data_IF_077746711317
#
_entry.id   IF_077746711317
#
_cell.length_a   1.000
_cell.length_b   1.000
_cell.length_c   1.000
_cell.angle_alpha   90.00
_cell.angle_beta   90.00
_cell.angle_gamma   90.00
#
_symmetry.space_group_name_H-M   'P 1'
#
loop_
_entity.id
_entity.type
_entity.pdbx_description
1 polymer ?
#
# COMPACT_ATOMS: atom_id res chain seq x y z
N UNK A 1 -9.39 -14.66 0.28
CA UNK A 1 -8.17 -14.49 -0.03
C UNK A 1 -7.23 -15.90 -0.46
N UNK A 2 -7.33 -15.85 -2.04
CA UNK A 2 -6.76 -17.38 -2.67
C UNK A 2 -4.97 -16.78 -2.45
N UNK A 3 -4.87 -15.53 -3.57
CA UNK A 3 -3.80 -15.67 -4.37
C UNK A 3 -2.53 -15.41 -2.56
N UNK A 4 -2.93 -14.43 -1.61
CA UNK A 4 -1.67 -14.19 -0.90
C UNK A 4 -1.64 -15.67 -0.46
N UNK A 5 -2.94 -16.21 -0.03
CA UNK A 5 -2.28 -17.83 0.99
C UNK A 5 -1.80 -18.74 -0.31
N UNK A 6 -1.49 -18.38 -1.75
CA UNK A 6 -1.17 -19.32 -1.97
C UNK A 6 0.24 -18.88 -2.58
N UNK A 7 0.79 -17.65 -2.61
CA UNK A 7 1.98 -16.72 -2.64
C UNK A 7 2.96 -17.54 -1.20
N UNK A 8 2.06 -17.34 -0.16
CA UNK A 8 2.42 -17.92 1.36
C UNK A 8 2.86 -19.44 1.57
N UNK A 9 2.02 -20.20 0.51
CA UNK A 9 2.66 -21.52 0.11
C UNK A 9 3.78 -21.68 -0.56
N UNK A 10 4.17 -21.19 -1.59
CA UNK A 10 4.70 -20.98 -2.43
C UNK A 10 6.00 -20.67 -1.99
N UNK A 11 6.35 -19.72 -1.11
CA UNK A 11 7.55 -19.39 -0.45
C UNK A 11 7.58 -20.50 0.48
N UNK A 12 6.75 -21.05 1.56
CA UNK A 12 7.08 -22.02 2.28
C UNK A 12 7.86 -23.35 1.40
N UNK A 13 7.41 -23.77 0.23
CA UNK A 13 7.68 -25.36 -0.07
C UNK A 13 9.13 -24.90 -1.47
N UNK A 14 9.31 -23.48 -1.85
CA UNK A 14 10.10 -23.30 -2.28
C UNK A 14 11.14 -21.95 -2.15
N UNK A 15 11.75 -21.57 -1.32
CA UNK A 15 12.38 -20.14 -1.08
C UNK A 15 13.11 -20.88 0.16
N UNK A 16 14.22 -20.55 -0.03
CA UNK A 16 15.17 -20.79 1.11
C UNK A 16 15.21 -19.42 2.60
N UNK A 17 14.06 -20.09 3.14
CA UNK A 17 13.75 -19.21 4.40
C UNK A 17 15.10 -18.73 5.04
N UNK A 18 16.04 -19.36 4.89
CA UNK A 18 17.47 -18.57 5.79
C UNK A 18 18.38 -17.25 5.59
N UNK A 19 17.92 -17.08 4.01
CA UNK A 19 18.49 -15.53 3.66
C UNK A 19 17.73 -14.51 4.93
N UNK A 20 18.93 -13.64 5.12
CA UNK A 20 18.80 -12.73 6.20
C UNK A 20 17.56 -11.65 6.33
N UNK A 21 17.24 -11.41 4.78
CA UNK A 21 16.48 -10.19 4.14
C UNK A 21 15.95 -10.64 3.01
N UNK A 22 14.73 -10.57 2.52
CA UNK A 22 14.07 -10.78 1.20
C UNK A 22 15.35 -10.09 0.25
N UNK A 23 16.02 -8.87 0.19
CA UNK A 23 16.81 -8.26 -0.58
C UNK A 23 18.03 -9.58 -0.95
N UNK A 24 18.23 -10.33 -0.01
CA UNK A 24 19.61 -11.13 -0.03
C UNK A 24 19.56 -12.07 -0.51
N UNK A 25 17.62 -12.73 -1.23
CA UNK A 25 17.75 -14.00 -1.73
C UNK A 25 17.86 -13.16 -3.45
N UNK A 26 18.78 -14.51 -3.90
CA UNK A 26 19.24 -14.09 -5.17
C UNK A 26 18.34 -14.23 -6.28
N UNK A 27 18.47 -13.76 -7.30
CA UNK A 27 17.34 -13.28 -8.54
C UNK A 27 17.02 -14.58 -9.20
N UNK A 28 17.63 -15.48 -9.19
CA UNK A 28 17.58 -16.56 -9.70
C UNK A 28 16.15 -17.71 -8.73
N UNK A 29 16.69 -17.54 -7.84
CA UNK A 29 15.16 -18.24 -6.96
C UNK A 29 14.42 -17.26 -6.79
N UNK A 30 14.39 -15.90 -7.04
CA UNK A 30 12.69 -15.11 -7.14
C UNK A 30 12.29 -15.24 -8.20
N UNK A 31 13.01 -15.65 -9.48
CA UNK A 31 12.40 -15.73 -10.95
C UNK A 31 11.57 -17.16 -10.86
N UNK A 32 12.53 -18.26 -9.86
CA UNK A 32 11.36 -19.50 -9.75
C UNK A 32 10.28 -19.35 -8.84
N UNK A 33 10.39 -18.49 -8.11
CA UNK A 33 8.74 -18.30 -7.11
C UNK A 33 8.22 -17.36 -7.86
N UNK A 34 8.47 -16.50 -8.95
CA UNK A 34 7.53 -15.90 -10.06
C UNK A 34 7.01 -16.94 -11.07
N UNK A 35 8.09 -17.56 -11.88
CA UNK A 35 7.47 -18.51 -12.46
C UNK A 35 6.23 -19.19 -11.83
N UNK A 36 6.02 -19.46 -10.68
CA UNK A 36 5.20 -20.47 -10.08
C UNK A 36 4.10 -19.66 -9.82
N UNK A 37 3.77 -18.82 -9.60
CA UNK A 37 3.15 -17.50 -9.39
C UNK A 37 2.47 -17.46 -10.97
N UNK A 38 3.31 -17.77 -11.53
CA UNK A 38 2.96 -17.16 -13.39
C UNK A 38 1.34 -18.19 -13.57
N UNK A 39 1.87 -19.56 -13.30
CA UNK A 39 1.33 -21.06 -13.70
C UNK A 39 -0.45 -21.01 -12.76
N UNK A 40 -0.22 -20.18 -11.25
CA UNK A 40 -1.70 -19.97 -10.66
C UNK A 40 -2.01 -18.95 -11.21
N UNK A 41 -1.65 -17.99 -11.00
CA UNK A 41 -2.48 -16.69 -11.77
C UNK A 41 -2.37 -16.10 -12.95
N UNK A 42 -3.36 -15.76 -13.74
CA UNK A 42 -3.38 -14.89 -14.96
C UNK A 42 -3.00 -13.29 -14.34
N UNK A 43 -1.70 -12.68 -14.87
CA UNK A 43 -1.18 -11.08 -14.48
C UNK A 43 -0.95 -10.77 -16.14
N UNK A 44 -1.15 -9.60 -15.83
CA UNK A 44 -0.85 -8.78 -17.23
C UNK A 44 0.83 -8.60 -16.51
N UNK A 45 2.30 -9.45 -17.21
CA UNK A 45 3.48 -9.27 -16.84
C UNK A 45 4.34 -8.10 -17.71
N UNK A 46 3.50 -7.47 -18.92
CA UNK A 46 4.12 -6.60 -19.65
C UNK A 46 3.93 -5.38 -18.17
N UNK A 47 3.11 -5.16 -17.77
CA UNK A 47 2.62 -3.95 -16.68
C UNK A 47 3.90 -4.26 -15.15
N UNK A 48 4.43 -3.05 -15.16
CA UNK A 48 5.42 -2.78 -14.23
C UNK A 48 4.65 -2.82 -12.46
N UNK A 49 3.47 -2.42 -12.44
CA UNK A 49 2.62 -2.13 -11.23
C UNK A 49 2.38 -3.82 -10.70
N UNK A 50 1.78 -4.86 -11.81
CA UNK A 50 1.56 -5.90 -11.64
C UNK A 50 2.80 -6.41 -10.85
N UNK A 51 3.94 -6.61 -12.00
CA UNK A 51 5.25 -7.16 -11.36
C UNK A 51 5.60 -7.03 -9.76
N UNK A 52 5.41 -5.40 -9.81
CA UNK A 52 6.25 -5.14 -8.36
C UNK A 52 4.79 -5.56 -7.24
N UNK A 53 3.91 -5.84 -7.38
CA UNK A 53 2.61 -6.17 -6.73
C UNK A 53 3.12 -7.76 -6.21
N UNK A 54 3.75 -8.42 -7.22
CA UNK A 54 3.84 -9.70 -6.70
C UNK A 54 4.83 -10.15 -6.19
N UNK A 55 6.09 -8.86 -6.71
CA UNK A 55 7.17 -8.64 -5.75
C UNK A 55 7.19 -8.24 -4.40
N UNK A 56 6.50 -7.72 -4.45
CA UNK A 56 5.99 -6.33 -2.61
C UNK A 56 5.21 -7.72 -1.93
N UNK A 57 4.21 -8.73 -2.34
CA UNK A 57 3.69 -9.79 -1.84
C UNK A 57 4.55 -10.76 -1.19
N UNK A 58 5.33 -11.06 -2.14
CA UNK A 58 6.65 -12.02 -1.49
C UNK A 58 7.59 -11.63 -0.61
N UNK A 59 8.05 -10.52 -1.20
CA UNK A 59 8.83 -9.67 0.59
C UNK A 59 7.76 -9.44 1.66
N UNK A 60 6.79 -9.02 1.77
CA UNK A 60 6.02 -9.49 2.93
C UNK A 60 5.46 -10.57 3.34
N UNK A 61 5.47 -11.75 2.62
CA UNK A 61 5.23 -13.03 3.02
C UNK A 61 6.31 -13.66 3.65
N UNK A 62 7.52 -13.66 2.94
CA UNK A 62 8.70 -13.96 3.43
C UNK A 62 8.71 -13.39 4.54
N UNK A 63 8.61 -12.13 5.20
CA UNK A 63 9.20 -11.49 6.66
C UNK A 63 7.89 -12.26 7.09
N UNK A 64 6.68 -11.75 7.02
CA UNK A 64 5.65 -12.63 7.84
C UNK A 64 6.09 -14.28 8.46
N UNK A 65 5.81 -15.20 7.33
CA UNK A 65 6.55 -16.57 7.66
C UNK A 65 7.85 -16.10 8.63
N UNK A 66 9.05 -15.61 8.06
CA UNK A 66 10.03 -15.73 9.19
C UNK A 66 10.03 -15.01 10.31
N UNK A 67 8.80 -14.53 10.42
CA UNK A 67 8.33 -13.79 12.04
C UNK A 67 7.70 -14.90 12.90
N UNK A 68 6.90 -15.75 11.70
CA UNK A 68 5.95 -16.80 12.89
C UNK A 68 7.27 -17.49 13.13
N UNK A 69 7.73 -17.95 12.14
CA UNK A 69 9.06 -18.95 12.94
C UNK A 69 9.70 -18.33 14.27
N UNK A 70 10.31 -17.16 14.21
CA UNK A 70 10.46 -16.85 15.32
C UNK A 70 10.27 -16.74 16.74
N UNK A 71 8.37 -16.02 16.32
CA UNK A 71 7.74 -16.56 17.31
C UNK A 71 7.38 -18.14 17.83
N UNK A 72 7.66 -18.69 17.22
CA UNK A 72 8.02 -20.31 17.49
C UNK A 72 9.24 -20.68 18.55
N UNK A 73 9.89 -20.08 17.73
CA UNK A 73 11.80 -19.86 18.20
C UNK A 73 11.46 -19.64 19.73
N UNK A 74 11.11 -18.14 19.70
CA UNK A 74 10.61 -17.38 21.36
C UNK A 74 9.60 -18.44 22.29
N UNK A 75 8.95 -19.00 22.32
CA UNK A 75 8.50 -20.38 23.19
C UNK A 75 9.15 -21.11 23.76
N UNK A 76 10.62 -21.40 23.03
CA UNK A 76 11.72 -22.37 24.29
C UNK A 76 12.28 -21.20 25.02
N UNK A 77 13.01 -21.77 26.17
CA UNK A 77 13.54 -21.42 27.03
C UNK A 77 15.53 -21.37 26.55
N UNK A 78 15.49 -22.17 25.62
CA UNK A 78 16.95 -22.83 25.27
C UNK A 78 17.09 -22.46 24.03
N UNK A 79 18.37 -22.67 23.58
CA UNK A 79 18.81 -22.49 22.30
C UNK A 79 18.48 -24.18 21.74
N UNK A 80 19.03 -25.19 22.59
CA UNK A 80 19.44 -26.70 22.09
C UNK A 80 17.82 -26.49 22.20
N UNK A 81 17.17 -26.55 22.86
CA UNK A 81 15.31 -26.93 23.24
C UNK A 81 14.72 -26.22 21.86
N UNK A 82 14.99 -25.05 21.09
CA UNK A 82 14.30 -24.62 19.85
C UNK A 82 15.22 -25.18 18.68
N UNK A 83 16.53 -25.20 18.52
CA UNK A 83 16.70 -26.54 18.05
C UNK A 83 15.95 -28.12 17.37
N UNK A 84 15.92 -28.41 18.73
CA UNK A 84 15.15 -29.66 18.56
C UNK A 84 13.99 -29.87 17.96
N UNK A 85 12.99 -28.50 18.51
CA UNK A 85 11.49 -28.48 18.22
C UNK A 85 11.31 -27.87 17.06
N UNK A 86 12.13 -28.24 15.77
CA UNK A 86 11.86 -27.55 14.57
C UNK A 86 10.00 -27.66 14.34
N UNK A 87 9.29 -26.72 12.99
CA UNK A 87 8.20 -27.05 12.95
C UNK A 87 8.29 -28.23 11.96
N UNK A 88 7.36 -28.99 11.41
CA UNK A 88 7.76 -30.35 10.47
C UNK A 88 7.77 -29.95 9.01
N UNK A 89 7.47 -28.71 8.71
CA UNK A 89 7.45 -28.52 7.25
C UNK A 89 8.56 -27.51 6.81
N UNK A 90 9.62 -26.61 8.11
CA UNK A 90 10.58 -25.98 7.65
C UNK A 90 11.80 -27.28 7.51
N UNK A 91 12.53 -26.85 6.36
CA UNK A 91 13.73 -27.69 6.07
C UNK A 91 14.46 -27.68 7.43
N UNK A 92 15.23 -28.89 7.82
CA UNK A 92 16.28 -28.83 9.39
C UNK A 92 17.43 -27.47 8.76
N UNK A 93 18.22 -27.28 7.84
CA UNK A 93 19.55 -26.73 7.67
C UNK A 93 19.26 -25.86 7.92
N UNK A 94 17.61 -25.20 7.09
CA UNK A 94 17.22 -23.73 7.37
C UNK A 94 16.90 -23.53 9.11
N UNK A 95 15.42 -24.47 9.83
CA UNK A 95 15.86 -24.34 10.81
C UNK A 95 17.74 -23.81 11.98
N UNK A 96 18.27 -24.99 11.57
CA UNK A 96 19.48 -24.73 12.45
C UNK A 96 20.23 -23.33 12.05
N UNK A 97 20.07 -22.83 10.83
CA UNK A 97 20.71 -21.39 10.25
C UNK A 97 19.70 -20.39 10.96
N UNK A 98 18.41 -20.49 10.79
CA UNK A 98 17.75 -19.59 11.46
C UNK A 98 17.53 -19.21 13.01
N UNK A 99 18.15 -20.30 13.75
CA UNK A 99 17.99 -20.83 15.06
C UNK A 99 19.78 -19.71 15.74
N UNK A 100 20.29 -20.26 14.92
CA UNK A 100 21.41 -19.70 14.94
C UNK A 100 21.64 -18.11 14.67
N UNK A 101 21.42 -17.15 14.09
CA UNK A 101 21.05 -16.40 13.56
C UNK A 101 19.87 -15.75 14.86
N UNK A 102 19.18 -15.80 15.42
CA UNK A 102 18.41 -15.51 16.57
C UNK A 102 18.96 -15.98 17.56
N UNK A 103 20.16 -16.55 18.12
CA UNK A 103 21.05 -16.61 19.44
C UNK A 103 21.83 -15.64 19.55
N UNK A 104 22.36 -15.32 17.94
CA UNK A 104 23.28 -14.16 18.02
C UNK A 104 23.45 -13.22 18.63
N UNK A 105 24.24 -12.56 19.41
CA UNK A 105 24.79 -11.48 19.85
C UNK A 105 24.27 -10.18 18.63
N UNK A 106 24.77 -10.14 17.73
CA UNK A 106 24.38 -8.79 16.98
C UNK A 106 22.77 -8.88 15.95
N UNK A 107 22.09 -10.20 16.64
CA UNK A 107 20.55 -10.26 16.07
C UNK A 107 20.14 -9.50 17.72
N UNK A 108 20.21 -9.84 18.46
CA UNK A 108 19.21 -9.64 19.83
C UNK A 108 19.73 -7.82 20.34
N UNK A 109 20.62 -7.56 19.93
CA UNK A 109 21.34 -6.03 19.79
C UNK A 109 20.81 -4.95 18.69
N UNK A 110 20.48 -5.99 17.61
CA UNK A 110 19.43 -5.10 16.86
C UNK A 110 17.58 -5.03 17.23
N UNK A 111 17.46 -6.79 17.86
CA UNK A 111 16.10 -6.71 18.04
C UNK A 111 15.95 -5.06 18.93
N UNK A 112 16.48 -5.38 20.47
CA UNK A 112 16.42 -4.56 21.19
C UNK A 112 16.32 -2.85 20.98
N UNK A 113 17.52 -2.94 19.94
CA UNK A 113 17.49 -1.33 19.22
C UNK A 113 16.32 -1.14 18.29
N UNK A 114 15.70 -1.71 17.85
CA UNK A 114 14.35 -1.38 16.88
C UNK A 114 13.08 -1.37 17.76
N UNK A 115 13.34 -2.35 19.08
CA UNK A 115 12.08 -2.24 20.37
C UNK A 115 12.17 -1.00 20.77
N UNK A 116 13.47 -0.21 21.51
CA UNK A 116 13.09 0.83 22.07
C UNK A 116 13.12 1.81 21.00
N UNK A 117 13.33 1.53 19.56
CA UNK A 117 12.95 2.41 18.23
C UNK A 117 11.39 2.85 18.34
N UNK A 118 10.79 1.65 18.33
CA UNK A 118 9.26 1.36 18.22
C UNK A 118 8.44 2.11 19.19
N UNK A 119 9.42 1.92 20.31
CA UNK A 119 8.97 2.75 21.82
C UNK A 119 8.48 3.92 21.73
N UNK A 120 9.64 4.53 20.55
CA UNK A 120 9.79 6.02 20.57
C UNK A 120 9.35 6.84 19.29
N UNK A 121 7.79 6.14 18.77
CA UNK A 121 7.41 6.29 17.96
C UNK A 121 6.22 7.40 18.43
N UNK A 122 6.34 8.36 18.01
CA UNK A 122 5.00 9.57 18.45
C UNK A 122 4.13 9.91 17.84
N UNK A 123 4.27 9.49 15.81
CA UNK A 123 2.99 9.70 15.23
C UNK A 123 1.92 8.63 14.99
N UNK A 124 1.22 8.30 15.92
CA UNK A 124 0.61 6.84 15.72
C UNK A 124 -1.02 7.72 15.02
N UNK A 125 -1.53 7.12 14.43
CA UNK A 125 -3.12 7.17 13.45
C UNK A 125 -3.94 6.12 14.40
N UNK A 126 -5.29 6.41 13.87
CA UNK A 126 -6.06 5.50 14.54
C UNK A 126 -6.91 5.12 13.50
N UNK A 127 -6.27 5.14 12.68
CA UNK A 127 -7.51 4.25 11.43
C UNK A 127 -7.23 2.71 11.26
N UNK A 128 -6.47 2.39 11.92
CA UNK A 128 -6.30 0.70 11.77
C UNK A 128 -5.56 0.44 10.22
N UNK A 129 -6.18 -0.85 9.45
CA UNK A 129 -5.51 -0.86 8.50
C UNK A 129 -5.91 -0.51 7.35
N UNK A 130 -7.34 0.91 7.17
CA UNK A 130 -7.43 1.49 5.97
C UNK A 130 -6.33 2.38 5.68
N UNK A 131 -5.74 2.19 4.49
CA UNK A 131 -4.65 3.36 3.74
C UNK A 131 -5.77 5.01 3.93
N UNK A 132 -4.91 6.18 4.38
CA UNK A 132 -5.56 7.11 4.12
C UNK A 132 -5.56 8.09 3.13
N UNK A 133 -5.33 7.26 1.48
CA UNK A 133 -5.64 7.36 0.18
C UNK A 133 -6.67 6.78 0.38
N UNK A 134 -7.27 6.02 0.92
CA UNK A 134 -8.91 5.25 0.81
C UNK A 134 -10.19 6.07 1.54
N UNK A 135 -9.21 6.84 2.83
CA UNK A 135 -9.92 7.59 3.59
C UNK A 135 -10.59 8.95 2.83
N UNK A 136 -9.07 9.71 1.91
CA UNK A 136 -9.69 10.86 1.72
C UNK A 136 -10.77 10.70 0.51
N UNK A 137 -10.53 9.72 -0.33
CA UNK A 137 -11.46 9.35 -1.57
C UNK A 137 -13.31 9.40 -0.82
N UNK A 138 -12.66 8.04 0.00
CA UNK A 138 -14.22 7.94 0.93
C UNK A 138 -15.07 9.70 1.23
N UNK A 139 -14.12 10.78 1.10
CA UNK A 139 -14.25 12.18 1.91
C UNK A 139 -13.74 13.36 0.84
N UNK A 140 -13.73 12.71 -0.23
CA UNK A 140 -13.75 13.57 -1.43
C UNK A 140 -14.77 14.76 -1.89
N UNK A 141 -15.69 14.33 -1.12
CA UNK A 141 -17.32 15.13 -0.99
C UNK A 141 -17.31 15.86 -0.04
N UNK A 142 -16.85 16.28 1.18
CA UNK A 142 -16.73 17.10 1.91
C UNK A 142 -15.78 17.87 1.83
N UNK A 143 -15.32 19.10 2.32
CA UNK A 143 -14.79 20.22 2.02
C UNK A 143 -13.58 19.99 3.63
N UNK A 144 -13.57 18.82 3.52
CA UNK A 144 -12.66 18.78 4.87
C UNK A 144 -10.91 19.16 4.33
N UNK A 145 -10.25 19.77 4.68
CA UNK A 145 -8.61 19.99 4.54
C UNK A 145 -7.38 19.41 5.62
N UNK A 146 -6.47 19.66 4.65
CA UNK A 146 -5.41 18.14 5.26
C UNK A 146 -5.27 18.64 6.99
N UNK A 147 -5.53 19.71 7.56
CA UNK A 147 -5.29 19.89 8.69
C UNK A 147 -6.19 18.99 9.95
N UNK A 148 -8.21 19.52 8.95
CA UNK A 148 -9.26 18.19 9.80
C UNK A 148 -8.69 17.20 9.05
N UNK A 149 -8.48 16.20 8.50
CA UNK A 149 -7.91 14.93 8.04
C UNK A 149 -6.64 14.51 9.39
N UNK A 150 -5.28 15.28 9.47
CA UNK A 150 -4.91 15.16 10.74
C UNK A 150 -5.62 14.71 11.64
N UNK A 151 -6.23 15.49 11.93
CA UNK A 151 -6.98 15.81 13.61
C UNK A 151 -7.92 14.05 13.56
N UNK A 152 -8.50 14.27 12.43
CA UNK A 152 -9.66 12.98 12.37
C UNK A 152 -8.47 11.51 12.80
N UNK A 153 -7.63 11.37 11.75
CA UNK A 153 -6.97 10.24 11.54
C UNK A 153 -5.80 10.07 12.98
N UNK A 154 -6.02 10.59 14.11
CA UNK A 154 -5.38 10.86 14.60
C UNK A 154 -5.54 11.24 16.13
N UNK A 155 -7.42 11.61 16.32
CA UNK A 155 -8.17 11.28 17.37
C UNK A 155 -8.69 10.30 17.78
N UNK A 156 -8.45 9.99 18.96
CA UNK A 156 -9.16 8.32 19.69
C UNK A 156 -10.43 9.06 20.05
N UNK A 157 -11.53 8.57 19.12
CA UNK A 157 -13.08 8.44 19.92
C UNK A 157 -13.28 7.94 21.15
N UNK A 158 -12.63 6.93 21.50
CA UNK A 158 -12.46 5.92 22.80
C UNK A 158 -12.30 6.82 23.87
N UNK A 159 -10.94 7.54 24.23
CA UNK A 159 -10.13 8.73 24.89
C UNK A 159 -10.63 9.61 25.01
N UNK A 160 -11.61 9.91 23.82
CA UNK A 160 -11.71 11.76 23.66
C UNK A 160 -10.82 12.31 23.46
N UNK A 161 -9.47 12.05 23.41
CA UNK A 161 -7.96 12.72 22.73
C UNK A 161 -7.54 12.55 21.89
N UNK A 162 -6.29 13.52 22.05
CA UNK A 162 -5.64 12.84 20.76
C UNK A 162 -4.27 11.66 21.37
N UNK A 163 -4.02 10.88 20.50
CA UNK A 163 -3.53 9.65 20.63
C UNK A 163 -1.50 10.45 21.48
N UNK A 164 -1.41 10.82 21.16
CA UNK A 164 -0.09 11.65 21.52
C UNK A 164 0.20 12.91 21.85
N UNK A 165 0.72 13.53 23.10
CA UNK A 165 0.76 14.68 23.39
C UNK A 165 1.85 15.40 22.27
N UNK A 166 2.75 15.41 21.20
CA UNK A 166 2.90 15.87 20.28
C UNK A 166 2.13 16.01 18.94
N UNK A 167 1.16 15.15 18.50
CA UNK A 167 0.20 15.17 17.95
C UNK A 167 -0.74 16.53 17.89
N UNK A 168 -1.14 16.39 19.73
CA UNK A 168 -1.93 17.60 20.00
C UNK A 168 -1.19 18.79 19.90
N UNK A 169 0.30 18.69 20.00
CA UNK A 169 1.02 19.93 19.69
C UNK A 169 1.17 20.23 18.62
N UNK A 170 1.58 19.53 17.62
CA UNK A 170 1.35 20.03 16.25
C UNK A 170 -0.08 20.20 15.28
N UNK A 171 -1.12 19.71 15.90
CA UNK A 171 -2.52 20.31 15.39
C UNK A 171 -2.65 21.66 15.83
N UNK A 172 -2.29 21.87 17.33
CA UNK A 172 -2.61 23.44 18.06
C UNK A 172 -1.60 24.46 16.76
N UNK A 173 -0.73 24.04 16.91
CA UNK A 173 0.31 24.70 15.43
C UNK A 173 -0.45 25.30 14.68
N UNK A 174 -0.79 23.87 13.68
CA UNK A 174 -1.34 23.91 12.36
C UNK A 174 -2.63 25.01 12.65
N UNK A 175 -3.60 24.90 13.33
CA UNK A 175 -4.84 25.37 14.38
C UNK A 175 -4.36 26.96 14.56
N UNK A 176 -3.46 27.38 15.09
CA UNK A 176 -2.84 28.56 14.88
C UNK A 176 -2.61 29.22 13.67
N UNK A 177 -2.00 28.59 12.88
CA UNK A 177 -1.05 29.19 11.46
C UNK A 177 -2.63 29.18 10.73
N UNK A 178 -3.47 28.56 10.73
CA UNK A 178 -4.74 28.74 10.07
C UNK A 178 -5.47 30.04 10.66
N UNK A 179 -5.93 29.94 11.66
CA UNK A 179 -6.92 31.54 12.19
C UNK A 179 -5.93 32.09 11.99
N UNK A 180 -4.54 32.52 11.22
CA UNK A 180 -4.05 33.40 10.96
C UNK A 180 -4.44 34.27 9.91
N UNK A 181 -4.61 33.26 8.77
CA UNK A 181 -5.65 33.22 7.53
C UNK A 181 -6.47 34.10 7.51
N UNK A 182 -7.27 34.75 6.88
CA UNK A 182 -8.44 35.18 6.70
C UNK A 182 -9.29 33.98 6.40
N UNK A 183 -10.74 33.63 6.56
CA UNK A 183 -11.83 32.76 6.51
C UNK A 183 -11.47 32.30 5.11
N UNK A 184 -11.86 33.16 4.48
CA UNK A 184 -11.99 33.15 2.90
C UNK A 184 -10.73 32.27 2.07
N UNK A 185 -9.27 32.41 2.82
CA UNK A 185 -8.04 31.86 2.59
C UNK A 185 -7.83 30.44 3.18
N UNK A 186 -8.97 30.05 4.19
CA UNK A 186 -8.86 28.47 4.13
C UNK A 186 -9.25 27.32 3.11
N UNK A 187 -8.19 27.78 2.29
CA UNK A 187 -8.47 26.87 0.89
C UNK A 187 -7.50 25.25 1.57
N UNK A 188 -7.77 24.40 0.37
CA UNK A 188 -7.33 23.45 0.48
C UNK A 188 -5.06 23.47 0.67
N UNK A 189 -4.89 24.11 -0.09
CA UNK A 189 -3.74 24.42 -0.91
C UNK A 189 -3.45 25.44 0.16
N UNK A 190 -3.95 25.79 1.27
CA UNK A 190 -3.18 27.19 2.38
C UNK A 190 -3.12 25.78 3.46
N UNK A 191 -4.19 24.75 3.95
CA UNK A 191 -3.81 23.79 4.73
C UNK A 191 -3.06 22.88 4.55
N UNK A 192 -2.23 22.58 2.83
CA UNK A 192 -1.44 21.85 2.59
C UNK A 192 0.30 22.36 2.86
N UNK A 193 0.19 23.67 2.85
CA UNK A 193 1.59 24.16 2.96
C UNK A 193 1.59 24.86 4.14
N UNK A 194 0.46 24.89 5.45
CA UNK A 194 0.39 24.87 6.84
C UNK A 194 1.12 23.16 7.25
N UNK A 195 0.46 22.31 6.87
CA UNK A 195 0.98 21.05 7.15
C UNK A 195 1.99 20.20 6.78
N UNK A 196 2.64 20.62 5.44
CA UNK A 196 3.91 20.44 5.19
C UNK A 196 5.47 21.44 6.47
N UNK A 197 4.81 22.82 6.50
CA UNK A 197 5.54 23.72 7.56
C UNK A 197 5.77 22.91 9.37
N UNK A 198 4.43 22.72 9.45
CA UNK A 198 4.94 21.94 10.75
C UNK A 198 4.83 20.90 11.18
N UNK A 199 4.78 19.41 10.09
CA UNK A 199 5.60 18.14 9.89
C UNK A 199 7.02 18.22 9.42
N UNK A 200 7.47 19.27 8.74
CA UNK A 200 8.31 19.15 7.91
C UNK A 200 8.37 17.64 7.02
N UNK A 201 9.39 18.33 5.96
CA UNK A 201 9.55 17.10 4.95
C UNK A 201 10.81 16.23 5.55
N UNK A 202 11.26 14.94 4.28
CA UNK A 202 12.06 14.17 4.75
C UNK A 202 12.20 13.94 3.13
N UNK A 203 13.06 13.43 2.36
CA UNK A 203 13.11 12.67 1.12
C UNK A 203 12.90 11.69 0.88
N UNK A 204 12.09 11.85 0.38
CA UNK A 204 10.84 10.60 0.06
C UNK A 204 9.40 10.41 0.57
N UNK A 205 9.44 11.01 1.60
CA UNK A 205 7.99 11.09 2.50
C UNK A 205 7.55 12.02 2.84
N UNK A 206 6.64 12.68 2.90
CA UNK A 206 6.22 13.65 4.34
C UNK A 206 5.75 12.85 5.73
N UNK A 207 6.43 13.62 6.53
CA UNK A 207 6.20 13.20 7.82
C UNK A 207 4.60 13.26 8.38
N UNK A 208 4.22 11.85 9.30
CA UNK A 208 2.90 11.39 9.13
C UNK A 208 1.60 11.31 8.16
N UNK A 209 1.82 11.25 6.65
CA UNK A 209 0.93 10.72 5.74
C UNK A 209 1.63 9.62 5.30
N UNK A 210 3.01 8.77 5.90
CA UNK A 210 2.92 7.32 5.29
C UNK A 210 3.50 7.25 3.90
N UNK A 211 3.51 6.77 3.18
CA UNK A 211 3.51 6.47 1.88
C UNK A 211 2.34 7.15 0.79
N UNK A 212 1.63 8.08 1.33
CA UNK A 212 0.32 8.94 0.74
C UNK A 212 1.09 9.61 -0.49
N UNK A 213 1.83 10.76 0.03
CA UNK A 213 2.68 11.54 -0.74
C UNK A 213 4.17 11.68 -0.38
N UNK A 214 4.39 11.30 -1.86
CA UNK A 214 5.83 11.48 -2.19
C UNK A 214 6.15 12.65 -2.66
N UNK A 215 7.09 13.83 -1.85
CA UNK A 215 7.63 14.87 -1.95
C UNK A 215 8.34 14.44 -3.36
N UNK A 216 8.48 15.58 -4.08
CA UNK A 216 9.14 15.60 -5.48
C UNK A 216 10.84 15.16 -5.19
N UNK A 217 11.37 13.95 -5.31
CA UNK A 217 12.47 13.51 -4.67
C UNK A 217 13.74 13.97 -5.98
N UNK A 218 14.52 14.52 -5.46
CA UNK A 218 15.77 14.80 -5.86
C UNK A 218 16.79 13.43 -7.09
N UNK A 219 16.10 12.53 -6.79
CA UNK A 219 16.71 11.18 -7.23
C UNK A 219 15.86 10.40 -8.49
N UNK A 220 16.38 10.58 -9.39
CA UNK A 220 15.92 10.46 -10.99
C UNK A 220 14.87 8.89 -10.99
N UNK A 221 15.50 8.57 -9.85
CA UNK A 221 14.21 6.89 -10.31
C UNK A 221 12.56 6.98 -10.19
N UNK A 222 12.32 7.99 -9.96
CA UNK A 222 10.79 8.25 -9.89
C UNK A 222 10.64 8.79 -11.60
N UNK A 223 10.43 9.50 -12.44
CA UNK A 223 10.59 9.79 -13.66
C UNK A 223 10.03 8.94 -14.59
N UNK A 224 10.92 7.66 -14.80
CA UNK A 224 10.29 6.65 -15.55
C UNK A 224 8.41 6.28 -15.20
N UNK A 225 8.61 6.25 -14.25
CA UNK A 225 7.46 5.63 -13.66
C UNK A 225 6.51 6.61 -14.02
N UNK A 226 6.45 7.47 -12.88
CA UNK A 226 5.51 8.49 -13.90
C UNK A 226 5.10 9.03 -14.96
N UNK A 227 6.16 9.12 -16.03
CA UNK A 227 6.31 8.92 -16.91
C UNK A 227 5.35 7.54 -17.85
N UNK A 228 5.51 6.49 -17.10
CA UNK A 228 5.02 5.38 -17.68
C UNK A 228 3.07 5.24 -17.32
N UNK A 229 2.83 5.65 -16.13
CA UNK A 229 1.95 6.15 -15.42
C UNK A 229 1.01 7.13 -16.16
N UNK A 230 1.81 8.23 -16.32
CA UNK A 230 0.95 9.52 -17.32
C UNK A 230 0.44 8.76 -18.85
N UNK A 231 1.95 8.33 -19.48
CA UNK A 231 1.82 7.60 -21.05
C UNK A 231 0.14 6.66 -20.77
N UNK A 232 0.12 5.62 -19.99
CA UNK A 232 -1.24 4.97 -19.63
C UNK A 232 -2.06 5.86 -19.51
N UNK A 233 -2.29 6.69 -18.60
CA UNK A 233 -3.46 7.89 -18.22
C UNK A 233 -3.89 8.40 -19.49
N UNK A 234 -3.13 8.56 -20.32
CA UNK A 234 -3.09 9.18 -21.98
C UNK A 234 -4.21 8.66 -22.66
N UNK A 235 -3.44 7.08 -22.71
CA UNK A 235 -3.87 6.28 -23.80
C UNK A 235 -5.38 5.53 -23.34
N UNK A 236 -5.77 5.32 -22.00
CA UNK A 236 -6.84 4.91 -21.66
C UNK A 236 -7.94 6.44 -21.62
N UNK A 237 -7.38 8.11 -21.63
CA UNK A 237 -8.18 8.83 -21.93
C UNK A 237 -8.68 8.89 -23.48
N UNK A 238 -7.54 8.17 -24.52
CA UNK A 238 -8.00 8.21 -25.35
C UNK A 238 -8.84 7.06 -26.12
N UNK A 239 -8.86 5.53 -25.30
CA UNK A 239 -9.80 4.43 -25.20
C UNK A 239 -11.03 4.94 -24.52
N UNK A 240 -11.24 5.47 -23.65
CA UNK A 240 -12.57 5.99 -23.35
C UNK A 240 -13.43 7.05 -24.48
N UNK A 241 -12.36 8.26 -24.70
CA UNK A 241 -13.15 9.22 -26.21
C UNK A 241 -13.40 7.73 -26.83
N UNK A 242 -12.51 7.30 -27.58
CA UNK A 242 -13.15 6.20 -28.35
C UNK A 242 -14.15 5.54 -28.16
N UNK A 243 -14.48 4.99 -27.00
CA UNK A 243 -15.53 4.02 -26.76
C UNK A 243 -16.54 4.68 -26.50
N UNK A 244 -16.79 6.36 -26.25
CA UNK A 244 -17.67 6.86 -26.26
C UNK A 244 -18.41 7.36 -27.48
N UNK A 245 -17.53 7.60 -28.32
CA UNK A 245 -17.76 7.87 -29.70
C UNK A 245 -18.80 6.38 -30.61
N UNK A 246 -17.64 5.62 -30.45
CA UNK A 246 -18.31 4.19 -30.59
C UNK A 246 -19.99 3.83 -30.12
N UNK A 247 -20.27 3.93 -29.20
CA UNK A 247 -21.17 4.33 -28.14
C UNK A 247 -22.50 5.34 -28.32
N UNK A 248 -21.95 6.80 -29.16
CA UNK A 248 -22.97 7.35 -29.81
C UNK A 248 -23.22 6.80 -31.14
N UNK A 249 -22.44 6.07 -31.59
CA UNK A 249 -22.81 6.04 -32.95
C UNK A 249 -23.85 4.59 -32.93
N UNK A 250 -23.32 3.52 -32.52
CA UNK A 250 -24.23 3.11 -32.02
C UNK A 250 -25.48 3.25 -31.68
N UNK A 251 -25.95 4.07 -30.93
CA UNK A 251 -27.28 4.97 -30.12
C UNK A 251 -27.82 5.34 -31.37
N UNK A 252 -26.91 6.26 -32.32
CA UNK A 252 -27.83 6.57 -33.66
C UNK A 252 -28.57 5.92 -34.45
N UNK A 253 -27.85 4.72 -34.57
CA UNK A 253 -28.22 3.48 -35.46
C UNK A 253 -29.43 2.97 -34.74
N UNK A 254 -29.24 2.75 -33.70
CA UNK A 254 -30.58 2.37 -33.28
C UNK A 254 -31.59 2.79 -33.01
N UNK A 255 -31.71 4.59 -32.92
CA UNK A 255 -32.54 5.43 -32.68
C UNK A 255 -33.29 5.76 -34.64
N UNK A 256 -32.72 5.23 -35.52
CA UNK A 256 -33.08 5.52 -36.63
C UNK A 256 -34.14 3.68 -36.32
N UNK A 257 -33.23 2.75 -36.25
CA UNK A 257 -33.77 1.32 -37.12
C UNK A 257 -35.25 1.65 -36.08
N UNK A 258 -35.36 2.41 -34.91
CA UNK A 258 -36.45 2.24 -33.94
C UNK A 258 -37.47 3.29 -34.19
N UNK A 259 -37.36 4.38 -35.36
CA UNK A 259 -37.57 5.16 -36.10
C UNK A 259 -38.76 4.58 -37.38
N UNK A 260 -37.67 3.53 -38.15
CA UNK A 260 -38.21 2.95 -39.36
C UNK A 260 -38.93 1.56 -38.78
N UNK A 261 -38.61 0.87 -38.25
CA UNK A 261 -39.42 -0.18 -37.67
C UNK A 261 -41.50 0.42 -36.74
N UNK A 262 -40.87 1.94 -36.23
CA UNK A 262 -41.87 2.43 -36.03
C UNK A 262 -43.59 2.82 -37.50
N UNK A 263 -42.40 3.12 -38.26
CA UNK A 263 -43.24 4.09 -39.33
C UNK A 263 -43.94 2.92 -39.72
N UNK A 264 -43.05 1.35 -40.23
CA UNK A 264 -43.43 0.09 -40.42
C UNK A 264 -44.60 -0.42 -40.10
N UNK A 265 -45.18 -0.45 -38.71
CA UNK A 265 -45.94 -0.77 -37.88
C UNK A 265 -47.20 0.30 -38.09
N UNK A 266 -47.06 1.17 -38.05
CA UNK A 266 -47.83 2.27 -38.21
C UNK A 266 -48.59 1.87 -39.84
N UNK A 267 -47.83 1.65 -40.69
CA UNK A 267 -48.53 1.11 -42.39
C UNK A 267 -49.31 0.11 -42.21
N UNK A 268 -48.77 -0.70 -41.38
CA UNK A 268 -49.53 -2.13 -41.10
C UNK A 268 -50.30 -1.78 -40.39
N UNK A 269 -51.19 -1.08 -39.54
CA UNK A 269 -52.28 -0.74 -38.53
C UNK A 269 -53.09 0.38 -39.59
N UNK A 270 -52.78 0.49 -41.22
CA UNK A 270 -53.34 1.71 -41.26
C UNK A 270 -54.06 1.33 -42.76
N UNK A 271 -53.49 -0.13 -42.86
CA UNK A 271 -54.07 -1.31 -43.95
C UNK A 271 -55.08 -2.36 -43.41
#
# INVERSE_FOLDING_TARGET
MLYTTRVAWILKHHSDLSHATWHDVPTNEKDELVARVQVDFILDWTKKNHRLTVMKTFRKRFNAIRYELHKIYKTFENAEEALANRPSWVNPNVWVKLCGRWSSEEFKRLSEQNKCNREKQKMNHTVGRTSFLRLMELRSDTDSHLVDFFKDVRWSKKKGKFVTPLIEENYNEMARKLAKLEPKKHTKEAATTIFEEVLSHRSGYVRGLGEMVIPDSSRGCNDEVITELTTVAARHQEDVARHEKDAQYYKSQLDELRGDVKVQLLRKLSS
#
